data_IF_763471359523
#
_entry.id   IF_763471359523
#
_cell.length_a   1.000
_cell.length_b   1.000
_cell.length_c   1.000
_cell.angle_alpha   90.00
_cell.angle_beta   90.00
_cell.angle_gamma   90.00
#
_symmetry.space_group_name_H-M   'P 1'
#
loop_
_entity.id
_entity.type
_entity.pdbx_description
1 polymer ?
#
# COMPACT_ATOMS: atom_id res chain seq x y z
N UNK A 1 63.45 10.01 -71.79
CA UNK A 1 63.48 11.49 -70.46
C UNK A 1 62.94 10.59 -69.17
N UNK A 2 62.91 10.06 -67.99
CA UNK A 2 62.44 9.24 -67.13
C UNK A 2 62.20 10.65 -65.62
N UNK A 3 60.86 10.44 -65.63
CA UNK A 3 60.16 11.19 -64.50
C UNK A 3 59.91 10.50 -63.27
N UNK A 4 60.84 10.50 -62.37
CA UNK A 4 60.22 9.88 -60.74
C UNK A 4 59.27 10.45 -60.46
N UNK A 5 58.23 9.44 -60.31
CA UNK A 5 57.01 9.91 -59.28
C UNK A 5 57.59 9.40 -58.05
N UNK A 6 56.49 10.33 -57.02
CA UNK A 6 56.74 10.47 -55.18
C UNK A 6 57.08 9.49 -54.75
N UNK A 7 57.93 9.41 -53.68
CA UNK A 7 58.20 7.98 -53.03
C UNK A 7 57.08 8.35 -51.41
N UNK A 8 55.73 7.03 -52.08
CA UNK A 8 54.96 6.66 -50.71
C UNK A 8 55.95 6.49 -49.36
N UNK A 9 56.20 7.05 -48.65
CA UNK A 9 56.48 6.67 -47.04
C UNK A 9 55.54 5.56 -46.30
N UNK A 10 55.49 4.32 -46.34
CA UNK A 10 54.73 3.60 -45.77
C UNK A 10 55.18 4.17 -44.32
N UNK A 11 54.07 4.39 -43.62
CA UNK A 11 53.87 4.79 -42.17
C UNK A 11 53.54 3.56 -41.34
N UNK A 12 54.40 2.45 -41.01
CA UNK A 12 54.31 1.22 -40.41
C UNK A 12 54.38 1.83 -39.02
N UNK A 13 53.29 2.77 -38.33
CA UNK A 13 52.70 3.05 -36.94
C UNK A 13 52.99 2.04 -35.68
N UNK A 14 53.91 1.38 -35.56
CA UNK A 14 53.37 0.26 -34.41
C UNK A 14 52.34 0.99 -33.12
N UNK A 15 51.13 0.37 -33.30
CA UNK A 15 49.78 0.99 -32.34
C UNK A 15 50.56 -0.18 -30.83
N UNK A 16 51.36 0.49 -29.86
CA UNK A 16 52.26 0.47 -28.51
C UNK A 16 50.45 -0.28 -28.09
N UNK A 17 50.90 -1.53 -27.52
CA UNK A 17 49.80 -1.99 -26.61
C UNK A 17 49.97 -1.24 -25.35
N UNK A 18 49.11 -0.56 -25.45
CA UNK A 18 48.39 0.59 -24.04
C UNK A 18 47.96 -0.69 -22.99
N UNK A 19 48.60 -0.75 -22.13
CA UNK A 19 48.39 -1.60 -20.67
C UNK A 19 47.10 -1.03 -20.72
N UNK A 20 46.05 -2.73 -20.58
CA UNK A 20 44.53 -2.51 -20.80
C UNK A 20 44.54 -1.73 -19.08
N UNK A 21 43.66 -0.98 -18.53
CA UNK A 21 43.41 -0.99 -17.24
C UNK A 21 42.74 -2.47 -16.57
N UNK A 22 43.23 -2.94 -15.12
CA UNK A 22 42.50 -3.98 -14.56
C UNK A 22 41.08 -3.85 -14.57
N UNK A 23 40.92 -5.12 -15.01
CA UNK A 23 39.08 -5.57 -14.87
C UNK A 23 38.88 -5.49 -13.67
N UNK A 24 37.49 -4.42 -13.31
CA UNK A 24 36.80 -4.36 -12.02
C UNK A 24 36.02 -5.47 -11.93
N UNK A 25 36.55 -5.45 -10.14
CA UNK A 25 35.16 -6.67 -9.62
C UNK A 25 33.93 -6.32 -9.93
N UNK A 26 33.14 -7.02 -10.23
CA UNK A 26 31.27 -6.88 -10.04
C UNK A 26 31.47 -5.79 -9.05
N UNK A 27 31.50 -5.68 -7.57
CA UNK A 27 31.14 -4.65 -6.88
C UNK A 27 31.79 -3.61 -7.48
N UNK A 28 32.99 -3.46 -8.00
CA UNK A 28 33.63 -1.71 -8.13
C UNK A 28 32.48 -1.58 -9.82
N UNK A 29 32.57 -2.37 -10.59
CA UNK A 29 31.27 -2.11 -11.60
C UNK A 29 30.09 -1.02 -11.31
N UNK A 30 29.48 -2.25 -10.56
CA UNK A 30 28.20 -1.72 -9.74
C UNK A 30 28.22 -0.37 -9.17
N UNK A 31 29.01 -0.26 -7.96
CA UNK A 31 29.15 1.08 -7.80
C UNK A 31 29.72 2.06 -8.42
N UNK A 32 30.47 2.25 -9.51
CA UNK A 32 30.45 3.06 -10.18
C UNK A 32 29.21 3.44 -11.25
N UNK A 33 28.67 2.32 -11.29
CA UNK A 33 27.35 2.84 -12.62
C UNK A 33 26.55 3.80 -11.37
N UNK A 34 26.09 3.18 -9.89
CA UNK A 34 25.47 3.71 -9.34
C UNK A 34 25.80 4.99 -8.75
N UNK A 35 27.05 5.54 -8.92
CA UNK A 35 27.42 6.62 -8.41
C UNK A 35 26.88 7.60 -10.00
N UNK A 36 26.80 7.45 -11.04
CA UNK A 36 26.18 8.38 -11.80
C UNK A 36 24.80 8.55 -12.51
N UNK A 37 24.00 7.97 -11.71
CA UNK A 37 22.50 7.51 -11.81
C UNK A 37 21.81 8.10 -10.46
N UNK A 38 21.48 9.36 -10.64
CA UNK A 38 20.30 10.01 -10.42
C UNK A 38 18.51 9.25 -10.44
N UNK A 39 18.09 9.60 -8.80
CA UNK A 39 16.83 9.06 -8.95
C UNK A 39 15.93 10.10 -9.81
N UNK A 40 14.90 9.86 -11.06
CA UNK A 40 14.44 10.61 -11.66
C UNK A 40 13.06 11.67 -11.02
N UNK A 41 12.67 12.56 -11.69
CA UNK A 41 11.67 13.42 -11.15
C UNK A 41 10.22 12.16 -10.76
N UNK A 42 9.70 12.45 -9.75
CA UNK A 42 8.67 12.81 -9.13
C UNK A 42 7.56 13.23 -10.08
N UNK A 43 6.11 12.40 -10.30
CA UNK A 43 4.66 12.69 -10.79
C UNK A 43 3.92 12.22 -10.01
N UNK A 44 2.86 12.82 -10.16
CA UNK A 44 1.31 12.45 -9.18
C UNK A 44 0.74 11.56 -10.08
N UNK A 45 0.19 10.61 -9.69
CA UNK A 45 -0.59 9.36 -9.96
C UNK A 45 -1.37 9.11 -8.89
N UNK A 46 -3.42 8.84 -9.58
CA UNK A 46 -3.97 8.20 -9.03
C UNK A 46 -3.56 6.72 -8.14
N UNK A 47 -4.10 6.55 -7.10
CA UNK A 47 -4.08 5.61 -6.24
C UNK A 47 -3.78 4.23 -7.21
N UNK A 48 -4.91 4.15 -7.98
CA UNK A 48 -5.25 2.91 -8.80
C UNK A 48 -3.53 2.41 -9.49
N UNK A 49 -3.17 3.57 -10.31
CA UNK A 49 -2.42 3.95 -11.27
C UNK A 49 -0.93 3.44 -10.46
N UNK A 50 -0.65 3.53 -9.19
CA UNK A 50 0.49 3.63 -8.30
C UNK A 50 0.87 2.17 -8.23
N UNK A 51 0.50 1.15 -8.18
CA UNK A 51 1.02 -0.19 -8.09
C UNK A 51 2.00 -0.49 -8.91
N UNK A 52 3.13 -1.13 -8.09
CA UNK A 52 4.63 -1.44 -8.46
C UNK A 52 5.39 0.27 -8.83
N UNK A 53 5.14 1.30 -8.66
CA UNK A 53 5.74 2.30 -8.89
C UNK A 53 6.33 2.32 -7.37
N UNK A 54 7.25 3.39 -7.41
CA UNK A 54 8.52 3.75 -6.22
C UNK A 54 8.07 5.16 -5.56
N UNK A 55 7.37 5.06 -3.94
CA UNK A 55 7.01 6.34 -3.85
C UNK A 55 8.33 7.47 -3.78
N UNK A 56 7.80 8.84 -3.87
CA UNK A 56 8.99 10.04 -4.24
C UNK A 56 9.30 10.55 -2.68
N UNK A 57 8.22 10.57 -1.79
CA UNK A 57 8.17 11.40 -0.99
C UNK A 57 7.02 10.16 0.48
N UNK A 58 7.16 10.77 1.57
CA UNK A 58 6.32 10.08 2.89
C UNK A 58 5.02 10.45 2.36
N UNK A 59 4.49 9.02 2.78
CA UNK A 59 2.29 9.53 2.75
C UNK A 59 2.18 9.57 3.96
N UNK A 60 1.32 10.35 4.64
CA UNK A 60 1.04 10.74 6.06
C UNK A 60 -1.08 10.56 6.00
N UNK A 61 -1.55 10.38 7.13
CA UNK A 61 -2.81 9.83 7.24
C UNK A 61 -3.15 11.30 7.14
N UNK A 62 -4.86 11.87 6.05
CA UNK A 62 -5.18 12.68 6.06
C UNK A 62 -6.37 13.24 7.09
N UNK A 63 -6.88 11.55 7.84
CA UNK A 63 -7.79 11.39 8.82
C UNK A 63 -7.60 10.35 9.94
N UNK A 64 -8.32 10.56 11.05
CA UNK A 64 -8.11 9.54 11.93
C UNK A 64 -8.86 7.73 11.10
N UNK A 65 -8.43 6.51 11.20
CA UNK A 65 -8.57 5.58 10.55
C UNK A 65 -8.92 4.56 12.21
N UNK A 66 -10.47 4.16 12.64
CA UNK A 66 -11.50 4.56 11.89
C UNK A 66 -12.08 5.97 12.43
N UNK A 67 -12.29 6.92 11.39
CA UNK A 67 -12.93 8.30 10.85
C UNK A 67 -13.27 8.76 12.97
N UNK A 68 -14.56 7.74 13.23
CA UNK A 68 -15.32 7.76 14.48
C UNK A 68 -15.21 6.58 15.53
N UNK A 69 -15.44 6.41 16.83
CA UNK A 69 -15.58 5.70 17.67
C UNK A 69 -16.69 4.54 17.50
N UNK A 70 -16.59 3.48 17.07
CA UNK A 70 -17.36 2.62 16.23
C UNK A 70 -17.81 1.36 17.40
N UNK A 71 -18.32 0.47 16.75
CA UNK A 71 -18.76 -1.19 17.18
C UNK A 71 -17.77 -2.00 15.99
N UNK A 72 -17.05 -2.96 17.38
CA UNK A 72 -16.48 -4.15 16.76
C UNK A 72 -17.16 -5.25 16.83
N UNK A 73 -18.30 -4.76 17.15
CA UNK A 73 -19.40 -6.72 17.41
C UNK A 73 -20.71 -6.00 16.94
N UNK A 74 -21.52 -6.85 16.49
CA UNK A 74 -22.85 -6.98 16.33
C UNK A 74 -23.61 -7.19 18.09
N UNK A 75 -24.55 -6.38 18.12
CA UNK A 75 -24.50 -6.51 19.66
C UNK A 75 -25.36 -5.07 20.59
N UNK A 76 -25.43 -4.74 21.74
CA UNK A 76 -25.97 -3.29 21.92
C UNK A 76 -24.96 -2.46 22.76
N UNK A 77 -25.40 -0.88 22.45
CA UNK A 77 -24.64 0.24 22.98
C UNK A 77 -25.05 0.19 24.11
N UNK A 78 -24.61 0.32 25.23
CA UNK A 78 -25.05 0.20 26.98
C UNK A 78 -23.58 1.41 27.75
N UNK A 79 -24.21 2.01 28.73
CA UNK A 79 -23.64 2.10 29.69
C UNK A 79 -23.12 1.12 30.94
N UNK A 80 -21.87 0.89 30.19
CA UNK A 80 -20.88 -0.45 31.25
C UNK A 80 -21.67 -0.62 32.62
N UNK A 81 -21.77 0.97 33.30
CA UNK A 81 -22.00 1.01 34.44
C UNK A 81 -23.72 0.49 35.38
N UNK A 82 -24.45 -0.04 34.08
CA UNK A 82 -25.81 0.11 34.15
C UNK A 82 -25.78 -1.74 33.88
N UNK A 83 -24.57 -2.34 33.15
CA UNK A 83 -24.90 -3.90 33.40
C UNK A 83 -24.07 -4.83 34.39
N UNK A 84 -23.40 -4.01 35.74
CA UNK A 84 -22.17 -4.20 36.52
C UNK A 84 -22.87 -5.06 37.46
N UNK A 85 -24.36 -5.41 37.85
CA UNK A 85 -24.86 -6.85 38.26
C UNK A 85 -25.35 -7.54 37.09
N UNK A 86 -24.96 -7.89 36.11
CA UNK A 86 -25.58 -8.72 35.25
C UNK A 86 -24.77 -10.10 35.19
N UNK A 87 -25.42 -10.90 35.06
CA UNK A 87 -24.67 -12.78 35.19
C UNK A 87 -25.88 -13.61 34.73
N UNK A 88 -25.63 -14.03 34.02
CA UNK A 88 -26.52 -15.75 33.54
C UNK A 88 -27.81 -15.77 34.11
N UNK A 89 -27.65 -15.87 35.51
CA UNK A 89 -28.62 -16.16 36.38
C UNK A 89 -29.62 -14.99 37.23
N UNK A 90 -28.87 -13.66 36.67
CA UNK A 90 -29.24 -12.53 37.20
C UNK A 90 -29.12 -11.35 36.56
N UNK A 91 -29.86 -11.61 34.80
CA UNK A 91 -29.60 -10.75 33.96
C UNK A 91 -30.23 -9.09 34.21
N UNK A 92 -29.81 -8.31 33.37
CA UNK A 92 -30.25 -7.04 33.71
C UNK A 92 -30.94 -6.53 32.77
N UNK A 93 -31.64 -5.98 32.71
CA UNK A 93 -33.02 -5.93 31.88
C UNK A 93 -32.77 -3.92 30.94
N UNK A 94 -32.55 -3.64 30.03
CA UNK A 94 -32.40 -2.23 29.34
C UNK A 94 -33.78 -2.40 28.57
N UNK A 95 -33.72 -0.83 28.59
CA UNK A 95 -35.11 -0.67 27.35
C UNK A 95 -34.09 -0.19 26.55
N UNK A 96 -34.54 -1.08 25.04
CA UNK A 96 -34.01 -0.97 23.85
C UNK A 96 -34.54 0.10 23.18
N UNK A 97 -33.69 1.55 22.97
CA UNK A 97 -34.83 3.10 22.18
C UNK A 97 -34.55 3.03 20.74
N UNK A 98 -34.22 1.28 19.86
CA UNK A 98 -33.69 2.09 18.76
C UNK A 98 -32.44 1.39 18.30
N UNK A 99 -32.15 1.21 17.05
CA UNK A 99 -31.08 0.67 16.13
C UNK A 99 -30.11 1.58 15.53
N UNK A 100 -28.98 1.28 14.78
CA UNK A 100 -28.32 1.66 14.88
C UNK A 100 -27.14 1.28 13.98
N UNK A 101 -27.61 1.19 12.75
CA UNK A 101 -26.67 0.23 11.35
C UNK A 101 -25.72 0.94 11.08
N UNK A 102 -24.44 0.36 10.61
CA UNK A 102 -23.45 0.43 9.66
C UNK A 102 -23.95 1.84 8.64
N UNK A 103 -22.97 3.36 8.85
CA UNK A 103 -22.90 4.17 8.09
C UNK A 103 -24.43 4.76 8.49
N UNK A 104 -25.56 5.11 9.05
CA UNK A 104 -26.65 5.86 10.08
C UNK A 104 -25.57 6.29 11.20
N UNK A 105 -26.44 7.24 11.54
CA UNK A 105 -25.96 8.27 12.22
C UNK A 105 -26.84 7.85 14.04
N UNK A 106 -26.61 7.48 15.30
CA UNK A 106 -27.42 7.41 16.14
C UNK A 106 -28.48 8.17 16.15
N UNK A 107 -29.53 7.62 16.74
CA UNK A 107 -31.02 7.68 16.58
C UNK A 107 -31.08 8.52 18.01
N UNK A 108 -30.17 8.40 18.71
CA UNK A 108 -31.02 8.42 20.04
C UNK A 108 -28.98 8.70 21.26
N UNK A 109 -29.22 9.36 22.48
CA UNK A 109 -28.27 8.97 23.27
C UNK A 109 -28.68 7.85 24.36
N UNK A 110 -27.91 6.95 24.73
CA UNK A 110 -27.96 5.99 25.31
C UNK A 110 -27.80 6.59 26.83
N UNK A 111 -29.04 6.02 27.63
CA UNK A 111 -29.56 7.10 28.88
C UNK A 111 -29.43 6.28 29.94
N UNK A 112 -29.39 6.36 31.61
CA UNK A 112 -29.35 4.91 32.34
C UNK A 112 -30.40 4.25 32.03
N UNK A 113 -30.32 2.86 32.30
CA UNK A 113 -31.19 1.50 32.14
C UNK A 113 -31.73 1.47 30.68
N UNK A 114 -31.21 2.29 29.84
CA UNK A 114 -31.24 1.96 28.17
C UNK A 114 -30.57 1.48 27.44
N UNK A 115 -30.31 0.77 26.05
CA UNK A 115 -29.75 0.64 25.06
C UNK A 115 -30.34 1.05 23.85
N UNK A 116 -29.18 0.80 22.96
CA UNK A 116 -29.56 0.90 21.24
C UNK A 116 -28.85 -0.05 20.85
N UNK A 117 -29.40 -0.59 20.22
CA UNK A 117 -28.88 -1.85 19.20
C UNK A 117 -28.00 -1.45 18.47
N UNK A 118 -27.37 -1.93 18.15
CA UNK A 118 -26.02 -1.30 17.28
C UNK A 118 -25.33 -2.69 15.94
N UNK A 119 -24.96 -2.30 14.97
CA UNK A 119 -24.48 -3.24 14.43
C UNK A 119 -23.13 -3.40 14.25
N UNK A 120 -22.09 -3.91 13.88
CA UNK A 120 -20.58 -4.25 13.70
C UNK A 120 -20.18 -2.67 12.53
N UNK A 121 -19.44 -1.83 12.82
CA UNK A 121 -19.02 -0.61 12.35
C UNK A 121 -19.72 0.43 12.49
N UNK A 122 -21.06 0.72 13.59
CA UNK A 122 -21.84 1.53 14.01
C UNK A 122 -21.18 2.61 14.52
N UNK A 123 -21.48 3.57 14.69
CA UNK A 123 -21.16 4.56 15.05
C UNK A 123 -21.52 4.63 16.61
N UNK A 124 -20.55 5.05 18.03
CA UNK A 124 -21.34 5.03 18.74
C UNK A 124 -21.88 5.88 18.91
N UNK A 125 -23.59 5.64 19.83
CA UNK A 125 -24.11 6.74 20.62
C UNK A 125 -23.54 7.78 21.73
N UNK A 126 -23.80 9.08 21.80
CA UNK A 126 -23.61 9.55 22.93
C UNK A 126 -24.29 8.99 24.45
N UNK A 127 -23.71 8.95 25.39
CA UNK A 127 -24.02 8.17 26.85
C UNK A 127 -23.44 6.51 26.75
N UNK A 128 -22.85 5.87 25.98
CA UNK A 128 -22.38 4.73 25.47
C UNK A 128 -21.10 4.66 25.63
N UNK A 129 -20.73 3.75 26.19
CA UNK A 129 -18.95 3.38 26.42
C UNK A 129 -18.86 2.01 26.35
N UNK A 130 -19.90 1.46 25.80
CA UNK A 130 -19.26 -0.19 25.70
C UNK A 130 -20.42 -0.66 25.07
N UNK A 131 -19.93 -1.96 24.46
CA UNK A 131 -21.27 -2.73 23.64
C UNK A 131 -21.23 -3.73 24.04
N UNK A 132 -22.00 -4.38 24.61
CA UNK A 132 -22.73 -6.35 24.74
C UNK A 132 -22.60 -6.96 23.76
N UNK A 133 -22.17 -8.26 23.32
CA UNK A 133 -22.56 -8.69 21.60
C UNK A 133 -23.60 -9.55 21.91
N UNK A 134 -24.22 -9.50 20.75
CA UNK A 134 -25.76 -9.98 20.57
C UNK A 134 -25.79 -11.84 21.31
N UNK A 135 -24.75 -12.28 21.48
CA UNK A 135 -24.76 -13.73 21.60
C UNK A 135 -24.47 -13.53 23.59
N UNK A 136 -24.46 -12.62 23.91
CA UNK A 136 -24.30 -12.61 25.59
C UNK A 136 -26.04 -11.69 26.00
N UNK A 137 -26.63 -11.50 24.68
CA UNK A 137 -28.52 -11.11 25.36
C UNK A 137 -29.16 -11.88 24.85
N UNK A 138 -30.75 -11.21 25.21
CA UNK A 138 -31.87 -11.58 24.86
C UNK A 138 -32.75 -10.64 24.31
N UNK A 139 -33.47 -10.53 23.87
CA UNK A 139 -34.47 -9.21 22.97
C UNK A 139 -35.66 -9.73 23.51
N UNK A 140 -36.78 -9.29 24.02
CA UNK A 140 -38.22 -9.23 23.94
C UNK A 140 -38.68 -8.29 24.95
N UNK A 141 -39.80 -7.88 24.08
CA UNK A 141 -40.77 -6.48 24.36
C UNK A 141 -39.97 -5.05 24.69
N UNK A 142 -39.65 -5.28 23.66
CA UNK A 142 -39.21 -3.88 23.36
C UNK A 142 -37.73 -3.24 24.57
N UNK A 143 -37.50 -4.31 25.23
CA UNK A 143 -35.83 -4.44 26.57
C UNK A 143 -35.57 -5.56 25.97
N UNK A 144 -34.04 -5.11 26.07
CA UNK A 144 -32.49 -6.35 26.00
C UNK A 144 -32.37 -7.17 27.35
N UNK A 145 -32.28 -8.41 27.96
CA UNK A 145 -31.88 -8.75 28.96
C UNK A 145 -30.20 -9.34 28.89
N UNK A 146 -29.49 -8.43 29.05
CA UNK A 146 -27.97 -8.52 29.46
C UNK A 146 -27.65 -9.75 29.92
N UNK A 147 -26.61 -10.54 30.29
CA UNK A 147 -26.12 -11.74 30.81
C UNK A 147 -24.93 -11.70 31.35
N UNK A 148 -24.12 -10.24 30.69
CA UNK A 148 -22.77 -10.30 30.90
C UNK A 148 -22.47 -8.99 31.07
N UNK A 149 -21.45 -8.51 32.76
CA UNK A 149 -21.21 -7.50 32.41
C UNK A 149 -19.86 -7.01 31.62
N UNK A 150 -20.49 -5.78 31.33
CA UNK A 150 -18.88 -5.28 30.43
C UNK A 150 -18.14 -4.30 31.18
N UNK A 151 -17.29 -4.09 30.40
CA UNK A 151 -16.10 -3.14 31.05
C UNK A 151 -16.48 -1.50 30.14
N UNK A 152 -16.25 -0.25 30.26
CA UNK A 152 -16.12 0.84 29.42
C UNK A 152 -14.41 0.02 28.50
N UNK A 153 -15.28 0.37 27.24
CA UNK A 153 -14.53 0.10 25.87
C UNK A 153 -14.45 -1.40 25.30
N UNK A 154 -15.37 -2.62 26.17
CA UNK A 154 -15.44 -3.61 25.74
C UNK A 154 -15.99 -3.15 24.11
N UNK A 155 -15.39 -4.17 23.38
CA UNK A 155 -16.01 -4.02 22.01
C UNK A 155 -16.14 -2.66 20.85
N UNK A 156 -15.95 -1.72 21.77
CA UNK A 156 -15.15 -0.56 21.17
C UNK A 156 -14.22 0.04 19.91
N UNK A 157 -14.32 0.32 18.85
CA UNK A 157 -12.73 0.97 18.44
C UNK A 157 -12.83 2.58 18.58
N UNK A 158 -11.76 2.90 18.57
CA UNK A 158 -11.64 4.46 19.21
C UNK A 158 -11.36 5.13 17.91
N UNK A 159 -11.69 6.42 17.40
CA UNK A 159 -11.78 6.76 16.58
C UNK A 159 -9.92 6.96 16.55
N UNK A 160 -9.88 6.84 15.26
CA UNK A 160 -7.92 6.64 15.05
C UNK A 160 -7.13 5.73 15.98
N UNK A 161 -7.75 4.57 15.91
CA UNK A 161 -7.24 3.16 16.58
C UNK A 161 -5.92 2.42 15.68
N UNK A 162 -5.96 2.54 14.50
CA UNK A 162 -5.55 2.22 13.67
C UNK A 162 -4.48 3.18 13.12
N UNK A 163 -5.11 4.46 12.33
CA UNK A 163 -4.11 5.55 12.41
C UNK A 163 -4.60 6.60 12.58
N UNK A 164 -3.57 7.89 13.46
CA UNK A 164 -4.25 9.10 13.48
C UNK A 164 -4.32 9.42 12.41
N UNK A 165 -4.49 11.07 12.36
CA UNK A 165 -4.45 12.04 11.54
C UNK A 165 -3.03 12.68 11.63
N UNK A 166 -2.16 12.59 10.02
CA UNK A 166 -0.55 12.66 10.19
C UNK A 166 0.14 11.26 10.26
N UNK A 167 -0.04 10.47 10.71
CA UNK A 167 0.54 9.66 10.84
C UNK A 167 1.47 9.00 9.39
N UNK A 168 2.22 8.42 9.68
CA UNK A 168 3.43 8.23 8.51
C UNK A 168 2.29 6.67 8.10
N UNK A 169 1.92 6.58 6.74
CA UNK A 169 1.12 5.26 6.16
C UNK A 169 2.60 4.49 5.25
N UNK A 170 3.44 5.30 4.53
CA UNK A 170 4.37 4.97 3.77
C UNK A 170 5.80 5.90 3.51
N UNK A 171 6.79 5.08 3.93
CA UNK A 171 7.94 5.69 3.71
C UNK A 171 8.42 6.11 1.97
N UNK A 172 8.61 7.24 2.03
CA UNK A 172 9.92 7.17 0.71
C UNK A 172 10.48 6.10 0.25
N UNK A 173 10.19 5.49 -1.04
CA UNK A 173 11.10 4.73 -1.37
C UNK A 173 10.47 3.17 -1.51
N UNK A 174 9.87 3.34 -0.96
CA UNK A 174 8.84 2.36 -0.76
C UNK A 174 7.84 2.33 -1.79
N UNK A 175 8.21 0.68 -2.56
CA UNK A 175 7.35 -0.01 -3.38
C UNK A 175 5.72 -0.06 -3.52
N UNK A 176 4.93 0.66 -3.99
CA UNK A 176 3.53 0.36 -3.68
C UNK A 176 3.18 -0.92 -4.01
N UNK A 177 2.60 -1.75 -3.29
CA UNK A 177 1.70 -2.72 -3.40
C UNK A 177 -0.05 -2.95 -3.06
N UNK A 178 -0.77 -3.48 -3.64
CA UNK A 178 -2.35 -3.79 -3.71
C UNK A 178 -2.22 -3.25 -1.54
N UNK A 179 -1.90 -3.71 -0.98
CA UNK A 179 -2.09 -3.68 0.31
C UNK A 179 -1.91 -1.99 1.21
N UNK A 180 -0.49 -1.81 0.21
CA UNK A 180 -0.03 0.07 0.31
C UNK A 180 -1.07 0.59 0.13
N UNK A 181 -1.34 0.48 -1.23
CA UNK A 181 -2.62 1.32 -2.00
C UNK A 181 -4.10 1.53 -1.06
N UNK A 182 -4.26 -0.08 -0.62
CA UNK A 182 -5.59 0.12 0.62
C UNK A 182 -5.36 0.99 1.87
N UNK A 183 -4.26 1.01 2.26
CA UNK A 183 -4.02 1.94 3.67
C UNK A 183 -4.19 2.92 3.35
N UNK A 184 -3.27 3.32 2.45
CA UNK A 184 -3.36 4.87 1.94
C UNK A 184 -4.60 5.44 1.35
N UNK A 185 -5.16 4.78 0.74
CA UNK A 185 -7.23 4.67 0.60
C UNK A 185 -8.02 4.85 2.08
N UNK A 186 -8.02 3.99 2.93
CA UNK A 186 -8.49 3.76 4.39
C UNK A 186 -7.79 5.28 5.00
N UNK A 187 -6.33 5.71 4.63
CA UNK A 187 -6.18 7.32 4.90
C UNK A 187 -6.38 8.36 4.50
N UNK A 188 -7.18 8.29 3.44
CA UNK A 188 -7.82 9.15 2.94
C UNK A 188 -6.84 10.02 1.20
N UNK A 189 -5.83 8.99 1.32
CA UNK A 189 -5.32 9.50 -0.07
C UNK A 189 -6.19 9.12 -1.30
N UNK A 190 -6.34 10.23 -2.19
CA UNK A 190 -6.34 9.49 -3.88
C UNK A 190 -5.36 9.36 -5.11
N UNK A 191 -4.51 10.13 -4.43
CA UNK A 191 -3.28 10.15 -5.38
C UNK A 191 -2.11 10.36 -4.50
N UNK A 192 -0.92 9.56 -5.04
CA UNK A 192 0.44 9.90 -4.42
C UNK A 192 1.12 10.10 -5.73
N UNK A 193 2.59 10.88 -4.76
CA UNK A 193 3.82 11.56 -5.88
C UNK A 193 4.39 10.30 -5.45
N UNK A 194 4.66 9.66 -7.20
CA UNK A 194 5.80 8.46 -7.49
C UNK A 194 7.07 8.99 -7.94
N UNK A 195 8.35 8.02 -8.15
CA UNK A 195 9.16 8.20 -9.16
C UNK A 195 9.11 8.14 -10.62
N UNK A 196 8.87 8.63 -11.87
CA UNK A 196 8.56 8.46 -13.02
C UNK A 196 9.10 7.06 -13.38
N UNK A 197 8.55 6.21 -14.27
CA UNK A 197 9.34 5.11 -15.15
C UNK A 197 10.34 5.77 -15.38
N UNK A 198 11.78 4.58 -15.50
CA UNK A 198 12.87 5.02 -16.33
C UNK A 198 12.11 4.41 -18.00
N UNK A 199 12.43 5.39 -18.94
CA UNK A 199 12.27 5.18 -20.44
C UNK A 199 13.68 4.47 -20.57
N UNK A 200 13.39 2.94 -21.04
CA UNK A 200 14.95 2.29 -21.46
C UNK A 200 14.42 1.48 -23.37
N UNK A 201 15.73 2.21 -24.46
CA UNK A 201 15.69 1.50 -25.30
C UNK A 201 16.37 0.37 -25.29
N UNK A 202 15.80 -0.61 -26.09
CA UNK A 202 16.64 -1.88 -25.74
C UNK A 202 17.48 -1.89 -27.42
N UNK A 203 18.44 -2.38 -27.53
CA UNK A 203 19.54 -2.17 -29.11
C UNK A 203 20.08 -3.72 -28.92
N UNK A 204 20.19 -4.51 -29.95
CA UNK A 204 21.07 -5.15 -30.56
C UNK A 204 21.56 -5.26 -31.57
N UNK A 205 22.93 -5.40 -31.50
CA UNK A 205 23.58 -5.73 -32.69
C UNK A 205 24.53 -6.98 -32.88
N UNK A 206 24.85 -7.41 -34.26
CA UNK A 206 25.56 -8.42 -34.66
C UNK A 206 24.47 -9.19 -35.98
N UNK A 207 25.62 -9.20 -37.00
CA UNK A 207 25.38 -9.53 -38.38
C UNK A 207 24.52 -10.95 -38.32
N UNK A 208 24.99 -11.36 -37.35
CA UNK A 208 24.78 -13.22 -36.94
C UNK A 208 23.01 -13.22 -36.72
N UNK A 209 22.24 -11.84 -36.31
CA UNK A 209 21.43 -12.02 -35.66
C UNK A 209 20.12 -11.96 -36.73
N UNK A 210 19.20 -12.69 -36.26
CA UNK A 210 17.55 -12.74 -37.11
C UNK A 210 16.42 -12.68 -35.82
N UNK A 211 15.70 -12.16 -36.37
CA UNK A 211 13.78 -12.12 -35.62
C UNK A 211 13.43 -13.02 -35.18
N UNK A 212 13.05 -13.47 -34.22
CA UNK A 212 12.01 -14.65 -33.73
C UNK A 212 10.98 -14.45 -34.95
N UNK A 213 11.37 -15.98 -35.66
CA UNK A 213 10.27 -15.99 -36.87
C UNK A 213 10.62 -16.20 -38.43
N UNK A 214 12.16 -15.68 -38.43
CA UNK A 214 12.74 -15.38 -39.65
C UNK A 214 13.41 -16.83 -40.04
N UNK A 215 13.74 -17.02 -40.99
CA UNK A 215 14.60 -18.38 -41.48
C UNK A 215 15.80 -18.24 -41.29
N UNK A 216 16.84 -18.97 -40.64
CA UNK A 216 17.99 -19.02 -40.44
C UNK A 216 18.75 -19.67 -41.27
N UNK A 217 19.72 -18.84 -42.05
CA UNK A 217 20.75 -18.65 -42.80
C UNK A 217 22.07 -19.40 -42.17
N UNK A 218 22.99 -20.12 -42.80
CA UNK A 218 24.76 -20.39 -42.05
C UNK A 218 25.20 -19.34 -41.26
N UNK A 219 25.39 -19.59 -40.32
CA UNK A 219 26.11 -18.58 -39.19
C UNK A 219 24.87 -17.47 -38.52
N UNK A 220 23.88 -17.99 -38.99
CA UNK A 220 22.79 -16.81 -37.95
C UNK A 220 21.90 -17.75 -37.12
N UNK A 221 21.76 -16.98 -36.24
CA UNK A 221 20.86 -17.29 -34.85
C UNK A 221 20.03 -16.30 -34.59
N UNK A 222 18.68 -16.86 -33.92
CA UNK A 222 17.99 -15.96 -33.65
C UNK A 222 18.10 -14.77 -31.94
N UNK A 223 17.53 -13.58 -32.40
CA UNK A 223 17.96 -13.06 -31.34
C UNK A 223 16.95 -12.86 -29.74
N UNK A 224 17.79 -13.47 -29.18
CA UNK A 224 16.89 -13.76 -27.92
C UNK A 224 16.90 -12.72 -27.09
N UNK A 225 17.96 -12.34 -27.15
CA UNK A 225 18.33 -10.98 -25.75
C UNK A 225 17.46 -10.10 -26.14
N UNK A 226 16.92 -9.67 -27.29
CA UNK A 226 16.08 -8.39 -27.53
C UNK A 226 14.55 -9.25 -26.95
N UNK A 227 14.10 -10.33 -26.86
CA UNK A 227 12.86 -10.67 -26.00
C UNK A 227 12.85 -10.60 -24.91
N UNK A 228 14.01 -11.26 -24.39
CA UNK A 228 14.55 -10.99 -22.72
C UNK A 228 14.34 -10.33 -22.11
N UNK A 229 15.03 -9.29 -22.46
CA UNK A 229 15.25 -7.72 -22.24
C UNK A 229 13.79 -7.02 -22.07
N UNK A 230 13.31 -7.16 -23.15
CA UNK A 230 11.81 -6.34 -23.47
C UNK A 230 10.95 -7.12 -22.22
N UNK A 231 10.67 -7.91 -22.35
CA UNK A 231 10.13 -8.86 -20.89
C UNK A 231 10.25 -8.68 -19.89
N UNK A 232 11.32 -8.42 -19.19
CA UNK A 232 12.30 -8.15 -18.05
C UNK A 232 12.25 -6.89 -17.25
N UNK A 233 11.90 -5.89 -18.39
CA UNK A 233 11.98 -4.25 -18.12
C UNK A 233 10.45 -3.74 -17.88
#
# INVERSE_FOLDING_TARGET
MRAAGPSSKTVTGTIGKSEKPPLLTVAQARDRILSRIAVLDAEDVSLIDARGRVLAQEVRSDRDVPPFTNSAMDGYAVRATDTRSASPREPVRLVVLGEIRAGAAPSASVRPSAALRIMTGGAMPDGADAVVRIEDTAEGDGQVEVRVAVQPGTSVRRAGSDLRRGDVVAERGRVVTPGVIGVMASAGRTSVRVVRRPRVMVLTTGDELRDAGEALGPGQITNTNRYTLRAAL
#
